data_IF_722942111829
#
_entry.id   IF_722942111829
#
_cell.length_a   1.000
_cell.length_b   1.000
_cell.length_c   1.000
_cell.angle_alpha   90.00
_cell.angle_beta   90.00
_cell.angle_gamma   90.00
#
_symmetry.space_group_name_H-M   'P 1'
#
loop_
_entity.id
_entity.type
_entity.pdbx_description
1 polymer ?
#
# COMPACT_ATOMS: atom_id res chain seq x y z
N UNK A 1 17.38 -9.25 10.67
CA UNK A 1 16.00 -8.56 9.77
C UNK A 1 16.01 -8.49 8.68
N UNK A 2 14.54 -8.62 7.72
CA UNK A 2 14.71 -8.65 6.31
C UNK A 2 13.14 -8.07 5.87
N UNK A 3 13.71 -7.15 4.75
CA UNK A 3 12.91 -6.30 4.65
C UNK A 3 12.35 -6.53 3.00
N UNK A 4 10.98 -6.25 2.53
CA UNK A 4 10.53 -6.27 1.44
C UNK A 4 9.82 -5.21 0.29
N UNK A 5 10.74 -4.28 -0.54
CA UNK A 5 9.76 -3.50 -0.86
C UNK A 5 8.60 -4.06 -2.11
N UNK A 6 7.15 -3.75 -1.91
CA UNK A 6 6.25 -4.04 -3.12
C UNK A 6 6.47 -2.92 -3.93
N UNK A 7 6.73 -3.29 -5.06
CA UNK A 7 6.66 -2.35 -6.15
C UNK A 7 5.11 -2.76 -7.45
N UNK A 8 4.61 -2.29 -7.72
CA UNK A 8 3.63 -2.32 -8.40
C UNK A 8 3.38 -1.08 -9.25
N UNK A 9 3.21 -1.75 -10.67
CA UNK A 9 2.93 -0.68 -11.95
C UNK A 9 1.56 -1.49 -12.74
N UNK A 10 1.06 -0.33 -13.67
CA UNK A 10 0.01 0.11 -14.21
C UNK A 10 -1.07 -0.59 -13.93
N UNK A 11 -1.84 -0.04 -14.57
CA UNK A 11 -3.91 -0.28 -14.00
C UNK A 11 -3.74 -1.22 -13.84
N UNK A 12 -3.69 -3.01 -14.18
CA UNK A 12 -3.90 -3.81 -13.60
C UNK A 12 -2.89 -4.28 -12.23
N UNK A 13 -1.83 -4.15 -12.63
CA UNK A 13 -0.68 -4.49 -11.16
C UNK A 13 -0.96 -3.78 -9.97
N UNK A 14 -1.94 -2.40 -10.22
CA UNK A 14 -2.39 -1.40 -9.28
C UNK A 14 -3.12 -1.94 -8.57
N UNK A 15 -4.43 -2.50 -9.50
CA UNK A 15 -5.74 -3.27 -9.00
C UNK A 15 -5.49 -4.50 -7.85
N UNK A 16 -4.57 -5.10 -8.56
CA UNK A 16 -4.31 -6.54 -7.56
C UNK A 16 -3.82 -5.67 -6.45
N UNK A 17 -2.50 -5.35 -7.03
CA UNK A 17 -2.22 -4.42 -5.33
C UNK A 17 -2.54 -3.66 -4.29
N UNK A 18 -3.87 -3.34 -4.77
CA UNK A 18 -5.11 -2.81 -3.67
C UNK A 18 -5.29 -3.41 -2.67
N UNK A 19 -5.86 -4.79 -3.90
CA UNK A 19 -6.23 -6.00 -2.73
C UNK A 19 -5.37 -7.06 -1.90
N UNK A 20 -4.41 -7.27 -2.79
CA UNK A 20 -3.33 -7.55 -2.05
C UNK A 20 -3.18 -6.87 -0.55
N UNK A 21 -2.38 -5.46 -0.55
CA UNK A 21 -2.44 -4.72 0.45
C UNK A 21 -3.74 -4.61 1.72
N UNK A 22 -5.08 -4.89 0.85
CA UNK A 22 -6.19 -4.57 1.72
C UNK A 22 -6.36 -6.34 2.61
N UNK A 23 -6.04 -7.46 2.43
CA UNK A 23 -5.81 -8.70 2.55
C UNK A 23 -4.69 -8.76 3.59
N UNK A 24 -3.85 -8.19 3.30
CA UNK A 24 -2.30 -7.85 4.20
C UNK A 24 -2.66 -7.30 5.53
N UNK A 25 -3.04 -5.97 5.20
CA UNK A 25 -3.75 -5.09 6.55
C UNK A 25 -4.66 -5.97 7.13
N UNK A 26 -5.65 -6.65 6.98
CA UNK A 26 -6.85 -7.46 7.92
C UNK A 26 -5.60 -8.36 8.22
N UNK A 27 -5.33 -9.48 7.53
CA UNK A 27 -4.53 -9.99 8.42
C UNK A 27 -3.49 -9.80 9.78
N UNK A 28 -2.85 -8.48 9.69
CA UNK A 28 -1.68 -7.77 10.36
C UNK A 28 -3.00 -7.04 11.15
N UNK A 29 -4.50 -6.72 11.27
CA UNK A 29 -5.25 -6.42 12.05
C UNK A 29 -5.07 -4.62 12.00
N UNK A 30 -4.60 -4.39 11.08
CA UNK A 30 -4.58 -2.96 10.60
C UNK A 30 -5.19 -2.44 9.71
N UNK A 31 -5.81 -1.00 10.18
CA UNK A 31 -7.02 -0.51 9.98
C UNK A 31 -6.83 0.69 8.76
N UNK A 32 -7.60 0.79 7.94
CA UNK A 32 -7.77 1.54 6.84
C UNK A 32 -7.00 3.04 7.17
N UNK A 33 -6.85 3.66 8.58
CA UNK A 33 -6.16 4.57 8.99
C UNK A 33 -4.45 4.38 8.89
N UNK A 34 -4.29 2.87 8.68
CA UNK A 34 -2.94 2.57 9.56
C UNK A 34 -2.56 2.07 10.85
N UNK A 35 -3.30 2.08 11.62
CA UNK A 35 -3.68 2.08 13.21
C UNK A 35 -3.82 0.32 13.20
N UNK A 36 -3.01 -0.20 14.50
CA UNK A 36 -3.29 -1.55 14.67
C UNK A 36 -4.33 -1.60 15.87
N UNK A 37 -5.46 -2.60 15.64
CA UNK A 37 -6.85 -2.74 15.91
C UNK A 37 -7.20 -3.90 16.45
N UNK A 38 -5.98 -5.40 16.07
CA UNK A 38 -5.88 -6.47 16.07
C UNK A 38 -6.11 -6.98 17.72
N UNK A 39 -6.02 -8.28 17.83
CA UNK A 39 -6.57 -8.84 19.30
C UNK A 39 -5.26 -9.91 19.28
N UNK A 40 -4.36 -10.18 18.56
CA UNK A 40 -3.31 -11.03 18.42
C UNK A 40 -1.66 -10.68 18.31
N UNK A 41 -0.61 -10.76 19.27
CA UNK A 41 0.30 -10.31 19.37
C UNK A 41 0.97 -10.91 18.33
N UNK A 42 0.77 -12.50 17.68
CA UNK A 42 1.24 -12.60 16.66
C UNK A 42 1.09 -11.98 15.25
N UNK A 43 0.38 -11.06 15.39
CA UNK A 43 0.10 -10.15 14.09
C UNK A 43 1.05 -9.31 13.96
N UNK A 44 1.68 -8.61 15.24
CA UNK A 44 2.74 -7.84 15.38
C UNK A 44 4.20 -8.27 15.17
N UNK A 45 4.20 -9.74 14.93
CA UNK A 45 5.31 -10.50 14.95
C UNK A 45 5.73 -10.69 13.35
N UNK A 46 6.73 -9.99 12.97
CA UNK A 46 7.38 -9.47 11.84
C UNK A 46 6.82 -8.41 10.91
N UNK A 47 5.52 -8.04 11.78
CA UNK A 47 5.40 -6.82 10.83
C UNK A 47 6.02 -5.47 10.22
N UNK A 48 7.71 -5.55 10.02
CA UNK A 48 8.02 -4.67 10.04
C UNK A 48 8.81 -5.16 8.88
N UNK A 49 8.45 -6.82 8.01
CA UNK A 49 8.81 -7.42 7.17
C UNK A 49 8.32 -6.21 5.44
N UNK A 50 6.89 -5.39 6.57
CA UNK A 50 6.37 -5.40 4.71
C UNK A 50 5.57 -3.89 5.45
N UNK A 51 6.11 -3.38 6.66
CA UNK A 51 5.45 -1.86 7.30
C UNK A 51 6.48 -1.33 7.93
N UNK A 52 6.71 -0.06 7.59
CA UNK A 52 7.24 0.85 8.60
C UNK A 52 6.41 1.38 9.75
N UNK A 53 6.69 1.39 10.82
CA UNK A 53 6.17 1.61 11.86
C UNK A 53 6.21 3.61 11.75
N UNK A 54 5.20 4.47 11.90
CA UNK A 54 5.54 6.36 11.72
C UNK A 54 5.68 6.08 13.09
N UNK A 55 5.54 7.86 12.98
CA UNK A 55 4.91 8.57 14.43
C UNK A 55 3.70 8.01 15.00
N UNK A 56 3.16 8.40 15.93
CA UNK A 56 1.70 7.81 16.38
C UNK A 56 1.36 6.21 16.25
N UNK A 57 2.09 5.59 16.02
CA UNK A 57 1.75 4.01 15.97
C UNK A 57 0.82 3.47 14.84
N UNK A 58 1.70 4.62 13.59
CA UNK A 58 0.73 4.33 12.70
C UNK A 58 1.47 3.14 11.53
N UNK A 59 0.79 2.48 10.95
CA UNK A 59 1.78 1.64 9.95
C UNK A 59 1.65 1.82 8.51
N UNK A 60 3.02 2.12 7.56
CA UNK A 60 2.93 2.39 6.36
C UNK A 60 3.05 1.17 5.69
N UNK A 61 2.66 0.62 4.50
CA UNK A 61 3.17 -0.43 3.24
C UNK A 61 4.80 -0.29 3.18
N UNK A 62 5.50 -0.77 3.04
CA UNK A 62 6.74 -0.56 1.98
C UNK A 62 6.36 -1.02 0.85
N UNK A 63 5.58 0.18 0.12
CA UNK A 63 5.02 0.11 -1.31
C UNK A 63 5.53 1.33 -2.23
N UNK A 64 5.82 1.05 -3.65
CA UNK A 64 5.74 1.89 -4.76
C UNK A 64 4.53 1.66 -5.13
N UNK A 65 3.69 2.58 -5.80
CA UNK A 65 2.76 2.62 -7.05
C UNK A 65 2.72 3.44 -8.25
N UNK A 66 2.86 3.09 -9.03
CA UNK A 66 3.80 3.53 -10.30
C UNK A 66 2.57 3.40 -11.58
N UNK A 67 1.97 4.32 -12.07
CA UNK A 67 1.46 4.20 -13.58
C UNK A 67 1.56 5.42 -14.17
N UNK A 68 1.55 5.79 -15.64
CA UNK A 68 1.41 6.36 -16.41
C UNK A 68 0.56 7.34 -16.93
N UNK A 69 -0.86 6.48 -16.26
CA UNK A 69 -2.33 7.29 -16.18
C UNK A 69 -2.42 7.75 -14.79
N UNK A 70 -2.84 9.18 -14.77
CA UNK A 70 -2.95 9.42 -13.33
C UNK A 70 -4.47 8.67 -12.89
N UNK A 71 -5.22 8.25 -13.73
CA UNK A 71 -6.82 7.67 -13.32
C UNK A 71 -6.72 6.36 -12.28
N UNK A 72 -5.86 6.00 -12.44
CA UNK A 72 -5.28 4.83 -11.76
C UNK A 72 -5.29 5.46 -10.22
N UNK A 73 -4.40 6.47 -9.85
CA UNK A 73 -3.56 6.71 -8.87
C UNK A 73 -4.73 7.17 -7.81
N UNK A 74 -5.59 8.09 -9.00
CA UNK A 74 -7.17 8.41 -7.70
C UNK A 74 -7.99 7.71 -7.60
N UNK A 75 -8.29 6.65 -8.43
CA UNK A 75 -9.01 5.69 -8.09
C UNK A 75 -8.21 5.05 -6.83
N UNK A 76 -6.85 4.60 -6.61
CA UNK A 76 -5.89 3.38 -5.49
C UNK A 76 -6.17 4.99 -4.14
N UNK A 77 -6.15 6.23 -4.26
CA UNK A 77 -6.54 7.09 -3.41
C UNK A 77 -8.06 7.29 -2.77
N UNK A 78 -9.02 7.29 -3.37
CA UNK A 78 -9.95 6.92 -2.80
C UNK A 78 -10.63 5.37 -2.50
N UNK A 79 -9.47 4.41 -2.98
CA UNK A 79 -9.98 3.32 -2.29
C UNK A 79 -10.10 2.69 -0.63
N UNK A 80 -10.27 2.22 0.24
CA UNK A 80 -10.62 2.23 1.15
C UNK A 80 -9.12 2.11 1.73
N UNK A 81 -8.62 1.69 1.46
CA UNK A 81 -6.47 1.39 1.88
C UNK A 81 -5.76 2.56 1.57
N UNK A 82 -6.49 3.52 0.81
CA UNK A 82 -5.88 4.82 -0.25
C UNK A 82 -5.18 5.74 0.97
N UNK A 83 -6.00 5.53 2.02
CA UNK A 83 -4.85 7.01 3.13
C UNK A 83 -3.70 6.21 3.37
N UNK A 84 -3.37 4.51 3.65
CA UNK A 84 -2.45 4.13 4.48
C UNK A 84 -1.01 4.20 4.19
N UNK A 85 -0.79 4.30 2.50
CA UNK A 85 -0.07 4.83 2.33
C UNK A 85 0.50 6.04 1.42
N UNK A 86 2.43 6.78 1.99
CA UNK A 86 2.80 7.88 1.70
C UNK A 86 2.23 8.36 0.10
N UNK A 87 2.07 9.90 0.13
CA UNK A 87 1.84 10.41 -0.87
C UNK A 87 2.81 10.35 -1.69
N UNK A 88 4.09 10.17 -0.83
CA UNK A 88 5.30 10.24 -1.98
C UNK A 88 5.56 8.97 -2.68
N UNK A 89 4.86 7.42 -2.33
CA UNK A 89 4.93 6.80 -2.60
C UNK A 89 4.10 6.46 -4.50
N UNK A 90 3.61 7.62 -4.07
CA UNK A 90 2.88 7.41 -5.46
C UNK A 90 3.26 7.71 -6.81
N UNK A 91 3.67 7.29 -8.22
CA UNK A 91 4.61 8.41 -8.95
C UNK A 91 3.90 7.98 -10.07
N UNK A 92 3.58 8.88 -10.74
CA UNK A 92 2.97 9.24 -12.19
C UNK A 92 3.11 9.54 -13.13
N UNK A 93 3.18 9.42 -14.34
CA UNK A 93 3.08 10.20 -15.79
C UNK A 93 2.37 11.12 -15.87
N UNK A 94 2.75 11.38 -16.96
CA UNK A 94 1.59 12.77 -18.07
C UNK A 94 1.55 12.06 -19.06
N UNK A 95 1.95 11.31 -19.06
CA UNK A 95 2.28 10.46 -21.10
C UNK A 95 1.99 9.12 -20.78
N UNK A 96 0.43 8.63 -21.41
CA UNK A 96 0.56 7.53 -21.81
C UNK A 96 1.16 6.21 -22.44
N UNK A 97 1.38 4.73 -21.86
CA UNK A 97 2.19 4.38 -22.79
C UNK A 97 1.02 4.24 -24.18
N UNK A 98 0.02 3.95 -24.34
CA UNK A 98 -1.05 3.92 -25.55
C UNK A 98 -0.66 2.27 -25.65
N UNK A 99 -0.62 1.28 -25.11
CA UNK A 99 -0.12 0.17 -25.47
C UNK A 99 0.67 -0.37 -26.76
N UNK A 100 1.64 0.31 -26.99
CA UNK A 100 2.62 0.75 -27.62
C UNK A 100 3.79 -0.51 -26.97
#
# INVERSE_FOLDING_TARGET
MREILHIQGGQCGNQIGAKFWEVVCTEHGIDVTGKYTGDSELQLERINVYYNEASSGRFVPHAVLMDLEPGTMDSLKSGAYGQIFKPDNFVFGQSVAGNN
#
